data_IF_312875432431
#
_entry.id   IF_312875432431
#
_cell.length_a   1.000
_cell.length_b   1.000
_cell.length_c   1.000
_cell.angle_alpha   90.00
_cell.angle_beta   90.00
_cell.angle_gamma   90.00
#
_symmetry.space_group_name_H-M   'P 1'
#
loop_
_entity.id
_entity.type
_entity.pdbx_description
1 polymer ?
#
# COMPACT_ATOMS: atom_id res chain seq x y z
N UNK A 1 1.92 20.92 11.94
CA UNK A 1 2.25 19.77 12.57
C UNK A 1 1.61 18.64 12.63
N UNK A 2 1.52 17.88 11.41
CA UNK A 2 0.55 16.94 11.53
C UNK A 2 0.62 16.04 12.50
N UNK A 3 -0.66 14.77 12.58
CA UNK A 3 -0.93 13.92 13.35
C UNK A 3 0.49 12.87 13.60
N UNK A 4 1.55 12.57 12.81
CA UNK A 4 2.22 11.57 12.58
C UNK A 4 3.83 12.22 12.55
N UNK A 5 3.60 13.88 13.31
CA UNK A 5 5.22 14.47 13.47
C UNK A 5 6.47 13.96 12.25
N UNK A 6 5.75 14.69 10.83
CA UNK A 6 6.36 14.39 9.38
C UNK A 6 6.58 16.05 9.98
N UNK A 7 8.08 16.17 9.74
CA UNK A 7 9.12 16.93 9.68
C UNK A 7 10.27 17.29 8.86
N UNK A 8 10.59 16.25 8.49
CA UNK A 8 11.13 16.26 6.96
C UNK A 8 11.46 14.63 6.95
N UNK A 9 12.07 14.60 5.35
CA UNK A 9 12.31 12.53 4.98
C UNK A 9 13.52 12.17 5.65
N UNK A 10 13.63 10.92 5.73
CA UNK A 10 14.83 10.17 5.99
C UNK A 10 15.74 10.00 4.52
N UNK A 11 17.00 10.48 4.67
CA UNK A 11 18.09 10.71 3.98
C UNK A 11 18.85 9.16 3.83
N UNK A 12 19.32 8.94 2.70
CA UNK A 12 20.41 8.11 2.45
C UNK A 12 21.66 8.97 2.56
N UNK A 13 22.72 7.97 2.82
CA UNK A 13 24.05 7.98 2.63
C UNK A 13 24.50 9.17 1.76
N UNK A 14 23.60 9.75 1.10
CA UNK A 14 24.75 10.66 0.17
C UNK A 14 23.45 11.44 0.09
N UNK A 15 22.93 12.10 0.99
CA UNK A 15 21.63 13.23 1.60
C UNK A 15 20.66 12.97 0.64
N UNK A 16 20.08 12.19 -0.29
CA UNK A 16 19.42 12.18 -1.05
C UNK A 16 17.76 11.30 -0.28
N UNK A 17 17.03 12.00 -0.50
CA UNK A 17 15.57 11.51 0.40
C UNK A 17 15.40 10.45 0.00
N UNK A 18 15.02 9.81 1.09
CA UNK A 18 14.14 8.19 0.61
C UNK A 18 12.61 8.00 1.74
N UNK A 19 12.16 7.00 0.93
CA UNK A 19 10.83 6.43 1.83
C UNK A 19 11.00 7.19 3.70
N UNK A 20 10.69 7.65 4.23
CA UNK A 20 10.23 7.25 5.54
C UNK A 20 9.08 6.56 5.96
N UNK A 21 9.43 6.26 6.97
CA UNK A 21 8.55 4.97 7.40
C UNK A 21 8.37 4.86 8.86
N UNK A 22 7.29 6.01 9.15
CA UNK A 22 6.68 6.56 10.96
C UNK A 22 5.52 5.07 11.09
N UNK A 23 5.48 5.35 12.61
CA UNK A 23 4.12 4.56 13.17
C UNK A 23 3.48 5.80 14.09
N UNK A 24 2.71 5.95 14.07
CA UNK A 24 1.84 7.09 15.22
C UNK A 24 0.47 6.66 15.59
N UNK A 25 0.51 6.25 17.10
CA UNK A 25 -0.57 5.75 17.76
C UNK A 25 -2.14 5.97 17.22
N UNK A 26 -1.97 7.89 17.92
CA UNK A 26 -3.53 8.61 17.29
C UNK A 26 -3.74 8.10 16.28
N UNK A 27 -3.06 7.94 15.01
CA UNK A 27 -3.42 8.58 13.35
C UNK A 27 -3.90 6.51 13.35
N UNK A 28 -2.82 5.67 13.74
CA UNK A 28 -3.00 4.68 13.64
C UNK A 28 -4.73 3.95 14.30
N UNK A 29 -5.27 4.19 15.33
CA UNK A 29 -6.16 4.17 16.27
C UNK A 29 -7.38 4.44 15.15
N UNK A 30 -7.13 5.78 14.87
CA UNK A 30 -8.22 6.40 13.77
C UNK A 30 -8.36 5.42 12.61
N UNK A 31 -7.58 5.14 11.67
CA UNK A 31 -7.54 4.32 10.64
C UNK A 31 -8.17 2.89 11.44
N UNK A 32 -7.73 2.47 11.98
CA UNK A 32 -8.12 0.79 12.75
C UNK A 32 -9.52 1.13 13.50
N UNK A 33 -10.28 1.98 13.93
CA UNK A 33 -11.71 1.89 14.25
C UNK A 33 -12.51 2.00 12.81
N UNK A 34 -11.57 2.54 11.75
CA UNK A 34 -12.77 2.15 10.61
C UNK A 34 -12.27 1.19 9.77
N UNK A 35 -11.11 0.65 9.90
CA UNK A 35 -11.05 -0.88 9.47
C UNK A 35 -12.02 -2.04 9.97
N UNK A 36 -12.52 -1.68 11.08
CA UNK A 36 -12.87 -2.54 11.82
C UNK A 36 -14.21 -2.40 11.29
N UNK A 37 -14.80 -1.81 10.38
CA UNK A 37 -15.94 -1.55 10.37
C UNK A 37 -16.23 -2.54 8.77
N UNK A 38 -15.00 -2.61 7.99
CA UNK A 38 -14.68 -3.01 6.61
C UNK A 38 -14.14 -4.56 7.07
N UNK A 39 -14.05 -4.83 8.44
CA UNK A 39 -13.53 -6.90 8.40
C UNK A 39 -14.44 -7.71 8.30
N UNK A 40 -15.72 -7.50 8.57
CA UNK A 40 -16.38 -8.10 8.13
C UNK A 40 -16.70 -8.86 6.47
N UNK A 41 -16.58 -7.45 5.75
CA UNK A 41 -16.56 -7.76 3.69
C UNK A 41 -15.51 -8.04 3.47
N UNK A 42 -14.33 -7.80 4.36
CA UNK A 42 -12.84 -8.33 4.30
C UNK A 42 -12.61 -9.97 4.65
N UNK A 43 -13.31 -10.06 5.60
CA UNK A 43 -13.02 -11.53 5.88
C UNK A 43 -14.26 -12.93 4.73
N UNK A 44 -15.56 -12.23 4.56
CA UNK A 44 -15.88 -12.40 3.24
C UNK A 44 -15.64 -12.54 1.87
N UNK A 45 -15.18 -11.35 1.44
CA UNK A 45 -14.17 -11.45 0.26
C UNK A 45 -13.44 -12.20 -0.39
N UNK A 46 -11.95 -12.74 0.94
CA UNK A 46 -11.00 -12.85 0.89
C UNK A 46 -11.37 -14.52 1.61
N UNK A 47 -12.31 -15.02 2.03
CA UNK A 47 -12.91 -15.98 2.83
C UNK A 47 -11.66 -16.47 4.33
N UNK A 48 -11.33 -15.59 4.40
CA UNK A 48 -10.04 -15.49 6.06
C UNK A 48 -10.99 -15.02 7.52
N UNK A 49 -10.48 -15.62 8.30
CA UNK A 49 -10.50 -15.83 9.73
C UNK A 49 -9.64 -14.27 10.14
N UNK A 50 -10.12 -13.06 10.41
CA UNK A 50 -9.70 -12.14 11.37
C UNK A 50 -8.65 -12.67 12.00
N UNK A 51 -7.30 -11.97 12.82
CA UNK A 51 -6.84 -12.61 14.21
C UNK A 51 -5.83 -11.00 14.47
N UNK A 52 -5.43 -9.94 13.82
CA UNK A 52 -4.95 -8.76 13.99
C UNK A 52 -4.49 -8.15 12.76
N UNK A 53 -4.04 -7.23 13.08
CA UNK A 53 -3.47 -6.21 12.18
C UNK A 53 -1.81 -5.83 12.87
N UNK A 54 -0.71 -5.45 12.10
CA UNK A 54 0.16 -5.15 12.52
C UNK A 54 0.15 -3.58 12.35
N UNK A 55 1.13 -3.20 13.30
CA UNK A 55 1.17 -1.49 13.69
C UNK A 55 1.15 -0.64 12.29
N UNK A 56 0.12 0.04 11.97
CA UNK A 56 0.23 0.96 10.50
C UNK A 56 1.23 1.67 10.26
N UNK A 57 1.44 1.18 9.17
CA UNK A 57 2.99 2.16 8.73
C UNK A 57 2.39 3.42 7.93
N UNK A 58 2.89 4.44 8.43
CA UNK A 58 2.71 5.68 7.66
C UNK A 58 4.56 5.88 6.83
N UNK A 59 3.75 6.32 5.27
CA UNK A 59 4.50 5.63 4.16
C UNK A 59 4.74 7.17 3.77
N UNK A 60 6.22 8.32 3.54
CA UNK A 60 6.44 9.37 3.03
C UNK A 60 7.24 8.92 1.88
N UNK A 61 6.98 8.75 0.58
CA UNK A 61 7.69 8.86 -0.58
C UNK A 61 7.86 10.29 -0.85
N UNK A 62 9.02 10.54 -0.75
CA UNK A 62 9.09 12.67 -1.45
C UNK A 62 9.79 12.31 -2.79
N UNK A 63 9.72 14.19 -3.34
CA UNK A 63 10.16 13.78 -4.37
C UNK A 63 11.66 13.78 -4.93
N UNK A 64 11.36 12.40 -6.34
CA UNK A 64 12.75 12.15 -6.42
C UNK A 64 12.78 10.44 -5.98
N UNK A 65 12.05 10.25 -4.47
CA UNK A 65 12.37 8.80 -4.07
C UNK A 65 11.67 7.92 -4.99
N UNK A 66 12.48 6.66 -5.31
CA UNK A 66 12.23 5.60 -6.26
C UNK A 66 11.53 4.22 -5.19
N UNK A 67 9.98 3.58 -5.41
CA UNK A 67 10.00 2.67 -4.73
C UNK A 67 10.52 1.00 -5.06
N UNK A 68 10.48 0.23 -4.20
CA UNK A 68 11.10 -1.26 -3.86
C UNK A 68 9.67 -1.84 -4.61
N UNK A 69 9.53 -2.59 -5.64
CA UNK A 69 9.07 -3.44 -5.77
C UNK A 69 8.94 -4.95 -4.95
N UNK A 70 8.14 -5.55 -4.02
CA UNK A 70 8.51 -6.45 -3.16
C UNK A 70 7.07 -7.29 -2.81
N UNK A 71 7.03 -8.83 -2.43
CA UNK A 71 5.76 -9.25 -2.08
C UNK A 71 5.74 -8.77 -0.06
N UNK A 72 4.87 -8.92 0.13
CA UNK A 72 4.56 -8.18 1.66
C UNK A 72 5.20 -9.39 2.35
N UNK A 73 4.60 -10.59 2.25
CA UNK A 73 4.47 -11.75 3.48
C UNK A 73 5.95 -12.82 3.05
N UNK A 74 6.26 -12.10 2.18
CA UNK A 74 7.99 -13.37 1.52
C UNK A 74 8.77 -12.50 0.84
N UNK A 75 10.12 -13.20 1.04
CA UNK A 75 11.14 -13.06 0.32
C UNK A 75 11.58 -14.03 -0.85
N UNK A 76 12.64 -13.57 -1.83
CA UNK A 76 12.67 -14.77 -3.33
C UNK A 76 14.44 -14.73 -2.56
N UNK A 77 14.47 -16.70 -2.42
CA UNK A 77 15.75 -16.69 -1.92
C UNK A 77 16.36 -18.02 -2.53
N UNK A 78 17.11 -17.80 -3.05
CA UNK A 78 17.25 -18.73 -3.91
C UNK A 78 16.69 -19.30 -4.72
N UNK A 79 16.37 -18.56 -5.48
CA UNK A 79 15.49 -19.09 -6.26
C UNK A 79 13.83 -19.42 -6.33
N UNK A 80 13.47 -19.53 -5.04
CA UNK A 80 12.26 -19.46 -4.28
C UNK A 80 11.76 -18.65 -3.32
N UNK A 81 10.43 -18.27 -3.70
CA UNK A 81 9.35 -17.59 -2.53
C UNK A 81 9.28 -18.42 -1.25
N UNK A 82 9.82 -18.37 -0.13
CA UNK A 82 9.37 -18.43 0.92
C UNK A 82 8.87 -17.31 1.68
N UNK A 83 7.37 -17.69 2.25
CA UNK A 83 6.78 -17.06 3.25
C UNK A 83 8.01 -16.68 4.16
N UNK A 84 8.02 -15.45 4.86
CA UNK A 84 9.00 -14.62 6.19
C UNK A 84 7.82 -13.99 6.98
N UNK A 85 6.61 -13.73 6.45
CA UNK A 85 6.16 -12.65 7.68
C UNK A 85 4.45 -13.25 7.82
N UNK A 86 3.54 -13.05 8.71
CA UNK A 86 2.75 -13.71 9.24
C UNK A 86 1.37 -12.30 8.41
N UNK A 87 1.87 -11.95 7.39
CA UNK A 87 0.73 -10.78 6.77
C UNK A 87 0.18 -11.70 5.43
N UNK A 88 -1.23 -11.92 5.29
CA UNK A 88 -2.34 -12.34 4.70
C UNK A 88 -2.83 -11.37 3.54
N UNK A 89 -3.35 -10.06 3.98
CA UNK A 89 -3.99 -9.06 3.10
C UNK A 89 -3.12 -7.77 3.46
N UNK A 90 -2.80 -7.25 2.26
CA UNK A 90 -2.02 -5.71 2.77
C UNK A 90 -3.07 -4.82 2.08
N UNK A 91 -3.44 -3.55 2.80
CA UNK A 91 -4.16 -2.35 2.69
C UNK A 91 -2.84 -1.52 2.34
N UNK A 92 -3.27 -0.41 1.44
CA UNK A 92 -2.70 1.36 0.91
C UNK A 92 -3.45 1.80 1.07
N UNK A 93 -4.10 2.82 2.14
CA UNK A 93 -4.50 3.89 1.98
C UNK A 93 -4.29 5.30 1.26
N UNK A 94 -4.65 5.85 0.34
CA UNK A 94 -3.57 6.87 0.01
C UNK A 94 -4.65 8.09 0.56
N UNK A 95 -2.94 8.79 1.36
CA UNK A 95 -3.39 10.21 1.87
C UNK A 95 -3.33 11.75 0.99
N UNK A 96 -2.50 10.83 0.05
CA UNK A 96 -2.52 12.09 -1.49
C UNK A 96 -3.16 11.77 -2.39
N UNK A 97 -3.84 12.75 -3.15
CA UNK A 97 -4.38 12.90 -4.36
C UNK A 97 -3.56 13.17 -5.71
N UNK A 98 -3.65 12.46 -6.83
CA UNK A 98 -3.02 12.50 -8.19
C UNK A 98 -3.24 13.38 -8.83
N UNK A 99 -2.69 14.50 -9.14
CA UNK A 99 -2.76 15.77 -9.97
C UNK A 99 -1.69 15.46 -11.05
N UNK A 100 -2.02 15.61 -12.53
CA UNK A 100 -1.02 15.82 -13.42
C UNK A 100 -1.09 17.50 -14.23
N UNK A 101 -1.85 18.55 -13.51
CA UNK A 101 -2.59 19.93 -14.47
C UNK A 101 -2.07 21.00 -13.41
N UNK A 102 -1.85 21.98 -13.75
CA UNK A 102 -1.63 23.11 -13.09
C UNK A 102 -3.11 24.06 -13.09
N UNK A 103 -3.18 24.71 -11.75
CA UNK A 103 -2.05 24.99 -10.36
C UNK A 103 -2.26 23.11 -9.66
N UNK A 104 -1.13 22.94 -8.94
CA UNK A 104 -0.72 22.25 -8.10
C UNK A 104 -0.81 22.03 -6.73
N UNK A 105 -1.76 21.74 -5.79
CA UNK A 105 -1.03 22.01 -4.35
C UNK A 105 -0.36 21.38 -3.78
N UNK A 106 0.39 21.72 -3.50
CA UNK A 106 1.54 20.81 -2.82
C UNK A 106 1.65 20.12 -1.80
N UNK A 107 0.34 20.45 -0.62
CA UNK A 107 0.46 19.76 0.21
C UNK A 107 -0.58 18.30 0.20
N UNK A 108 -1.55 18.41 -0.79
CA UNK A 108 -1.98 17.24 -0.51
C UNK A 108 -2.41 16.44 -2.47
N UNK A 109 -1.53 17.24 -3.54
CA UNK A 109 -1.48 16.69 -4.51
C UNK A 109 -0.11 15.83 -4.91
N UNK A 110 -0.34 14.90 -5.80
CA UNK A 110 1.20 14.60 -6.47
C UNK A 110 1.02 14.45 -7.61
N UNK A 111 2.24 14.65 -8.27
CA UNK A 111 2.86 13.65 -9.71
C UNK A 111 3.57 12.51 -9.72
N UNK A 112 3.27 11.11 -10.01
CA UNK A 112 3.84 10.03 -9.82
C UNK A 112 3.45 9.16 -8.79
N UNK A 113 4.37 8.56 -7.89
CA UNK A 113 3.76 7.77 -6.20
C UNK A 113 2.67 6.69 -6.71
N UNK A 114 2.31 6.12 -8.17
CA UNK A 114 1.48 5.08 -8.30
C UNK A 114 1.42 3.44 -7.80
N UNK A 115 0.45 3.27 -7.24
CA UNK A 115 0.80 1.90 -6.61
C UNK A 115 0.72 0.64 -7.85
N UNK A 116 1.92 0.25 -7.95
CA UNK A 116 2.34 -0.59 -9.36
C UNK A 116 1.97 -2.11 -8.72
N UNK A 117 1.36 -2.99 -9.43
CA UNK A 117 1.35 -4.56 -9.81
C UNK A 117 2.14 -4.77 -10.37
N UNK A 118 3.21 -4.83 -10.88
CA UNK A 118 4.28 -5.43 -12.23
C UNK A 118 4.15 -6.13 -12.69
N UNK A 119 3.60 -7.71 -12.28
CA UNK A 119 3.24 -8.70 -12.63
C UNK A 119 1.64 -8.58 -13.46
N UNK A 120 1.08 -7.91 -12.95
CA UNK A 120 -0.21 -7.69 -13.70
C UNK A 120 -0.46 -6.60 -14.93
N UNK A 121 0.59 -5.71 -14.91
CA UNK A 121 1.06 -4.80 -15.45
C UNK A 121 -0.16 -3.64 -15.46
N UNK A 122 -0.37 -3.25 -13.97
CA UNK A 122 -1.65 -1.95 -13.70
C UNK A 122 -0.78 -1.80 -12.71
N UNK A 123 -1.96 -0.66 -12.48
CA UNK A 123 -1.49 0.07 -11.19
C UNK A 123 -2.55 1.13 -10.05
N UNK A 124 -2.39 2.18 -9.44
CA UNK A 124 -3.64 3.46 -8.57
C UNK A 124 -2.86 4.31 -8.63
N UNK A 125 -3.27 5.14 -9.77
CA UNK A 125 -2.98 6.53 -8.93
C UNK A 125 -3.58 6.98 -7.81
N UNK A 126 -2.62 7.81 -6.90
CA UNK A 126 -3.03 8.15 -5.83
C UNK A 126 -5.01 8.70 -5.57
N UNK A 127 -5.45 8.03 -4.69
CA UNK A 127 -6.79 9.20 -4.50
C UNK A 127 -7.03 9.13 -3.32
N UNK A 128 -7.03 10.32 -2.98
CA UNK A 128 -7.25 10.78 -1.59
C UNK A 128 -8.25 10.00 -0.35
N UNK A 129 -8.38 9.29 0.32
CA UNK A 129 -9.07 8.40 1.14
C UNK A 129 -9.64 6.95 0.67
N UNK A 130 -9.04 6.97 -0.49
CA UNK A 130 -9.13 5.34 -1.23
C UNK A 130 -8.24 4.42 -0.57
N UNK A 131 -8.38 3.03 -0.25
CA UNK A 131 -8.00 1.83 0.18
C UNK A 131 -7.80 1.12 -0.67
N UNK A 132 -6.73 0.49 -1.03
CA UNK A 132 -6.65 -0.68 -2.05
C UNK A 132 -6.22 -1.87 -1.05
N UNK A 133 -7.23 -2.77 -0.94
CA UNK A 133 -6.66 -4.06 -0.63
C UNK A 133 -6.33 -5.13 -1.54
N UNK A 134 -5.30 -5.77 -1.36
CA UNK A 134 -4.80 -7.20 -2.09
C UNK A 134 -4.47 -7.97 -1.09
N UNK A 135 -4.01 -9.49 -1.34
CA UNK A 135 -3.57 -10.35 -0.96
C UNK A 135 -1.74 -10.35 -0.87
N UNK A 136 -0.77 -10.48 0.12
CA UNK A 136 0.52 -10.36 0.97
C UNK A 136 0.97 -11.37 -0.23
N UNK A 137 0.93 -12.10 -1.09
CA UNK A 137 2.05 -12.84 -1.22
C UNK A 137 2.25 -12.77 -2.63
N UNK A 138 3.25 -13.70 -3.04
CA UNK A 138 4.24 -13.44 -4.38
C UNK A 138 3.48 -13.11 -5.61
N UNK A 139 2.47 -13.74 -5.59
CA UNK A 139 1.58 -13.36 -6.96
C UNK A 139 0.94 -11.47 -7.08
N UNK A 140 1.52 -10.81 -6.04
CA UNK A 140 0.35 -9.73 -5.85
C UNK A 140 1.96 -8.99 -5.69
N UNK A 141 3.25 -8.99 -6.15
CA UNK A 141 4.22 -7.95 -5.84
C UNK A 141 4.00 -6.44 -5.95
N UNK A 142 4.38 -5.89 -5.13
CA UNK A 142 3.82 -4.72 -5.37
C UNK A 142 5.07 -3.39 -5.26
N UNK A 143 4.80 -2.30 -5.10
CA UNK A 143 5.41 -1.20 -4.95
C UNK A 143 4.70 0.60 -5.32
N UNK A 144 5.37 1.65 -4.93
CA UNK A 144 4.99 2.90 -5.03
C UNK A 144 6.21 3.39 -6.31
N UNK A 145 5.02 3.62 -7.53
CA UNK A 145 6.11 4.38 -8.41
C UNK A 145 7.08 5.32 -8.16
N UNK A 146 8.30 5.47 -8.94
CA UNK A 146 8.86 7.28 -8.37
C UNK A 146 7.71 8.26 -8.40
N UNK A 147 8.31 9.58 -7.46
CA UNK A 147 7.44 10.74 -7.39
C UNK A 147 8.09 11.61 -8.10
N UNK A 148 7.73 12.55 -9.09
CA UNK A 148 8.16 13.21 -10.40
C UNK A 148 8.12 14.90 -9.44
N UNK A 149 6.63 15.01 -8.69
CA UNK A 149 6.53 16.12 -8.26
C UNK A 149 5.69 16.16 -7.23
N UNK A 150 6.33 16.97 -6.19
CA UNK A 150 5.65 17.08 -4.37
C UNK A 150 5.58 15.82 -3.99
N UNK A 151 5.17 15.14 -3.10
CA UNK A 151 5.29 14.16 -2.18
C UNK A 151 3.80 13.24 -2.13
N UNK A 152 4.11 12.05 -1.90
CA UNK A 152 2.82 10.73 -1.82
C UNK A 152 3.06 10.48 -0.75
N UNK A 153 1.86 10.17 0.37
CA UNK A 153 1.77 10.06 1.32
C UNK A 153 0.68 8.67 1.20
N UNK A 154 1.28 7.67 2.05
CA UNK A 154 0.40 6.82 2.28
C UNK A 154 0.27 5.81 3.17
N UNK A 155 -1.00 5.30 4.11
CA UNK A 155 -0.55 3.94 5.44
C UNK A 155 -0.97 2.93 4.75
N UNK A 156 -0.10 2.22 5.38
CA UNK A 156 0.12 0.51 4.81
C UNK A 156 -0.39 -0.27 5.65
N UNK A 157 -1.47 -1.22 5.59
CA UNK A 157 -1.95 -1.58 6.55
C UNK A 157 -1.73 -3.56 6.51
N UNK A 158 -1.26 -3.73 7.92
CA UNK A 158 -0.60 -5.58 7.01
C UNK A 158 -1.76 -6.19 8.28
N UNK A 159 -2.70 -7.21 7.31
CA UNK A 159 -3.91 -7.64 8.27
C UNK A 159 -3.25 -9.32 8.27
N UNK A 160 -3.14 -10.15 9.47
CA UNK A 160 -2.58 -11.58 9.34
C UNK A 160 -4.25 -11.88 10.00
N UNK A 161 -4.43 -12.94 9.03
CA UNK A 161 -5.77 -14.01 8.97
C UNK A 161 -5.42 -15.43 10.16
N UNK A 162 -6.66 -16.08 10.92
CA UNK A 162 -5.92 -17.22 12.39
C UNK A 162 -5.46 -18.28 10.92
N UNK A 163 -5.73 -18.71 10.02
CA UNK A 163 -5.13 -19.44 8.75
C UNK A 163 -4.46 -18.67 7.69
N UNK A 164 -3.02 -19.06 7.90
CA UNK A 164 -2.64 -18.27 6.49
C UNK A 164 -3.11 -18.27 4.94
N UNK A 165 -4.04 -16.91 4.12
CA UNK A 165 -4.26 -16.74 3.55
C UNK A 165 -3.25 -17.65 2.03
N UNK A 166 -3.58 -18.80 1.15
CA UNK A 166 -3.80 -19.63 0.36
C UNK A 166 -4.17 -18.64 -1.07
N UNK A 167 -3.20 -18.42 -1.78
CA UNK A 167 -3.85 -17.63 -3.25
C UNK A 167 -4.39 -18.60 -4.09
N UNK A 168 -5.89 -18.48 -4.42
CA UNK A 168 -6.18 -19.36 -5.70
C UNK A 168 -6.74 -18.50 -6.84
N UNK A 169 -5.84 -19.16 -7.66
CA UNK A 169 -5.70 -18.53 -8.92
C UNK A 169 -7.25 -18.43 -10.00
N UNK A 170 -8.08 -19.05 -9.58
CA UNK A 170 -9.31 -19.74 -10.34
C UNK A 170 -10.20 -18.88 -9.08
N UNK A 171 -10.08 -17.99 -7.93
CA UNK A 171 -10.97 -16.84 -7.48
C UNK A 171 -11.06 -15.86 -8.07
N UNK A 172 -9.77 -15.57 -8.84
CA UNK A 172 -9.60 -14.03 -9.20
C UNK A 172 -9.35 -14.26 -11.01
N UNK A 173 -10.49 -14.69 -11.87
CA UNK A 173 -10.01 -14.73 -13.40
C UNK A 173 -10.13 -13.75 -13.95
N UNK A 174 -9.47 -13.88 -15.27
CA UNK A 174 -9.10 -12.87 -15.94
C UNK A 174 -8.05 -11.97 -15.57
N UNK A 175 -8.25 -10.46 -15.60
CA UNK A 175 -6.92 -9.76 -15.52
C UNK A 175 -7.62 -8.26 -14.98
N UNK A 176 -6.82 -7.42 -14.57
CA UNK A 176 -7.48 -5.79 -14.05
C UNK A 176 -8.71 -5.09 -15.06
N UNK A 177 -8.52 -6.01 -16.38
CA UNK A 177 -9.43 -4.75 -16.77
C UNK A 177 -10.77 -5.29 -16.74
N UNK A 178 -11.18 -6.78 -16.31
CA UNK A 178 -12.45 -7.78 -15.82
C UNK A 178 -12.40 -7.50 -14.36
N UNK A 179 -11.30 -7.41 -13.67
CA UNK A 179 -11.25 -6.76 -12.29
C UNK A 179 -12.31 -5.14 -12.20
N UNK A 180 -12.02 -4.35 -13.36
CA UNK A 180 -12.80 -3.06 -12.41
C UNK A 180 -13.15 -2.67 -13.62
N UNK A 181 -13.66 -3.28 -14.77
CA UNK A 181 -14.72 -3.06 -15.55
C UNK A 181 -15.81 -1.89 -15.54
N UNK A 182 -16.83 -1.84 -13.98
CA UNK A 182 -16.92 -0.73 -14.00
C UNK A 182 -16.61 0.66 -13.29
N UNK A 183 -14.81 0.49 -13.09
CA UNK A 183 -14.60 1.41 -11.99
C UNK A 183 -13.50 2.17 -12.79
N UNK A 184 -13.47 2.09 -14.34
CA UNK A 184 -12.90 2.80 -15.25
C UNK A 184 -13.43 3.63 -16.44
#
# INVERSE_FOLDING_TARGET
MDICDFIAPDKDKDMNPVLTIKTAERAESLIYERLLLLLPEIQAHFQVLYKGTEPIHFEWYPQGCKGECHAENSNFVRGKWLRTKSRDITGVLFLTEYQDQIPYEQDYEVYGGKLEFPQHHFGFNPHRGTLILFPSDPHFINGTSDVFVGDAFQARIQIAAQTPYLYDPQKFPGNYTTWFANEI
#
